data_IF_836305810560
#
_entry.id   IF_836305810560
#
_cell.length_a   1.000
_cell.length_b   1.000
_cell.length_c   1.000
_cell.angle_alpha   90.00
_cell.angle_beta   90.00
_cell.angle_gamma   90.00
#
_symmetry.space_group_name_H-M   'P 1'
#
loop_
_entity.id
_entity.type
_entity.pdbx_description
1 polymer ?
#
# COMPACT_ATOMS: atom_id res chain seq x y z
N UNK A 1 -5.65 -7.80 2.67
CA UNK A 1 -6.60 -6.78 3.43
C UNK A 1 -7.13 -6.99 4.10
N UNK A 2 -8.44 -7.73 3.95
CA UNK A 2 -9.20 -8.26 4.76
C UNK A 2 -8.82 -9.68 5.81
N UNK A 3 -7.91 -10.31 5.12
CA UNK A 3 -7.61 -11.48 6.32
C UNK A 3 -7.16 -10.87 7.79
N UNK A 4 -6.41 -9.34 7.47
CA UNK A 4 -5.94 -8.94 9.00
C UNK A 4 -6.76 -8.64 9.76
N UNK A 5 -8.25 -8.67 9.85
CA UNK A 5 -9.34 -7.95 10.30
C UNK A 5 -10.38 -9.12 10.52
N UNK A 6 -9.83 -10.13 9.98
CA UNK A 6 -11.46 -11.20 9.78
C UNK A 6 -10.81 -12.73 10.97
N UNK A 7 -9.24 -12.56 11.04
CA UNK A 7 -8.80 -13.45 12.20
C UNK A 7 -7.92 -13.58 12.85
N UNK A 8 -7.52 -14.51 13.72
CA UNK A 8 -6.51 -14.81 14.57
C UNK A 8 -5.36 -14.52 13.87
N UNK A 9 -3.94 -13.42 13.76
CA UNK A 9 -2.73 -13.29 13.27
C UNK A 9 -1.55 -13.53 14.17
N UNK A 10 -2.37 -14.34 15.06
CA UNK A 10 -1.30 -14.89 16.66
C UNK A 10 -1.16 -16.28 16.97
N UNK A 11 -2.02 -16.75 16.22
CA UNK A 11 -2.33 -18.21 15.80
C UNK A 11 -0.73 -19.03 15.65
N UNK A 12 -0.55 -20.31 16.36
CA UNK A 12 0.32 -21.08 16.84
C UNK A 12 0.76 -22.31 15.26
N UNK A 13 1.59 -22.56 14.76
CA UNK A 13 1.42 -23.42 14.29
C UNK A 13 1.93 -23.41 12.76
N UNK A 14 1.93 -24.45 11.36
CA UNK A 14 2.17 -24.02 10.21
C UNK A 14 0.87 -23.26 9.94
N UNK A 15 -0.45 -23.35 9.99
CA UNK A 15 -1.22 -22.72 9.34
C UNK A 15 -1.79 -21.26 9.75
N UNK A 16 -1.41 -21.48 11.18
CA UNK A 16 -1.09 -20.13 11.55
C UNK A 16 -0.91 -19.03 11.04
N UNK A 17 0.77 -19.49 11.38
CA UNK A 17 1.49 -18.78 9.97
C UNK A 17 1.48 -18.08 8.77
N UNK A 18 0.92 -19.22 7.84
CA UNK A 18 0.94 -18.99 6.46
C UNK A 18 -0.54 -17.98 6.38
N UNK A 19 -1.61 -18.27 7.53
CA UNK A 19 -3.01 -17.16 7.59
C UNK A 19 -2.10 -15.90 7.93
N UNK A 20 -1.04 -15.38 8.90
CA UNK A 20 -0.54 -14.45 9.25
C UNK A 20 0.48 -13.72 7.87
N UNK A 21 0.72 -14.56 6.86
CA UNK A 21 1.96 -14.13 6.16
C UNK A 21 2.01 -13.24 5.58
N UNK A 22 0.53 -12.44 4.91
CA UNK A 22 -0.13 -10.93 4.28
C UNK A 22 0.03 -10.01 5.29
N UNK A 23 0.05 -10.75 6.80
CA UNK A 23 0.04 -9.58 8.28
C UNK A 23 1.12 -8.21 7.84
N UNK A 24 0.95 -7.34 7.85
CA UNK A 24 1.79 -6.17 7.64
C UNK A 24 2.36 -5.64 6.57
N UNK A 25 2.61 -6.84 5.64
CA UNK A 25 3.40 -7.33 4.30
C UNK A 25 1.95 -6.43 2.85
N UNK A 26 1.32 -6.60 3.04
CA UNK A 26 -0.25 -6.70 2.24
C UNK A 26 0.13 -5.04 2.20
N UNK A 27 0.18 -4.10 3.19
CA UNK A 27 -0.26 -2.66 3.05
C UNK A 27 1.09 -2.30 2.70
N UNK A 28 2.33 -2.59 2.78
CA UNK A 28 3.70 -2.28 2.04
C UNK A 28 3.53 -2.86 0.67
N UNK A 29 3.22 -3.63 0.37
CA UNK A 29 2.59 -4.11 -1.29
C UNK A 29 1.91 -3.00 -2.09
N UNK A 30 0.84 -2.41 -1.64
CA UNK A 30 -0.01 -1.25 -1.71
C UNK A 30 0.27 -0.25 -1.74
N UNK A 31 1.22 0.32 -1.08
CA UNK A 31 1.87 1.56 -1.06
C UNK A 31 3.24 1.91 -2.51
N UNK A 32 3.68 0.55 -2.47
CA UNK A 32 4.68 0.24 -3.52
C UNK A 32 3.89 0.46 -4.82
N UNK A 33 2.38 -0.38 -4.93
CA UNK A 33 1.81 -0.18 -6.03
C UNK A 33 1.31 1.16 -6.53
N UNK A 34 1.02 1.67 -4.87
CA UNK A 34 0.18 3.25 -5.31
C UNK A 34 1.62 4.09 -5.93
N UNK A 35 2.91 4.10 -5.69
CA UNK A 35 3.77 4.79 -6.33
C UNK A 35 3.74 4.14 -7.60
N UNK A 36 4.19 2.37 -8.11
CA UNK A 36 3.65 3.05 -9.40
C UNK A 36 2.84 2.99 -10.53
N UNK A 37 1.81 3.28 -9.73
CA UNK A 37 0.64 3.72 -10.68
C UNK A 37 0.36 5.46 -10.78
N UNK A 38 1.39 5.80 -10.14
CA UNK A 38 1.43 7.46 -10.07
C UNK A 38 2.74 7.88 -10.98
N UNK A 39 3.65 6.90 -11.25
CA UNK A 39 4.47 7.22 -12.41
C UNK A 39 3.72 6.59 -13.85
N UNK A 40 3.32 5.58 -13.70
CA UNK A 40 2.04 5.24 -15.22
C UNK A 40 0.97 6.26 -15.53
N UNK A 41 0.32 6.87 -14.24
CA UNK A 41 -0.24 8.34 -14.47
C UNK A 41 0.07 9.48 -14.78
N UNK A 42 1.55 9.96 -14.73
CA UNK A 42 2.68 10.83 -14.86
C UNK A 42 2.37 10.48 -16.43
N UNK A 43 3.11 9.22 -16.96
CA UNK A 43 3.66 8.91 -18.54
C UNK A 43 2.25 8.25 -19.13
N UNK A 44 1.24 8.50 -18.86
CA UNK A 44 0.12 8.87 -19.51
C UNK A 44 0.51 9.74 -20.90
N UNK A 45 0.30 9.29 -22.22
CA UNK A 45 0.93 10.04 -23.17
C UNK A 45 0.54 11.07 -23.77
N UNK A 46 -0.84 12.27 -22.94
CA UNK A 46 -1.47 12.58 -22.98
C UNK A 46 -1.50 13.83 -21.77
N UNK A 47 -0.29 13.57 -21.08
CA UNK A 47 -0.36 14.54 -19.45
C UNK A 47 0.94 15.06 -19.60
N UNK A 48 0.89 16.43 -19.77
CA UNK A 48 1.56 17.19 -19.02
C UNK A 48 2.29 16.83 -17.24
N UNK A 49 3.17 17.15 -16.74
CA UNK A 49 3.66 17.09 -15.44
C UNK A 49 2.56 18.22 -14.76
N UNK A 50 2.02 18.61 -15.02
CA UNK A 50 1.02 20.11 -14.50
C UNK A 50 -0.42 19.05 -14.50
N UNK A 51 -0.88 18.40 -15.36
CA UNK A 51 -1.90 17.79 -15.43
C UNK A 51 -1.66 16.76 -13.99
N UNK A 52 -0.34 16.12 -14.25
CA UNK A 52 -0.18 14.48 -13.05
C UNK A 52 -0.26 15.48 -11.69
N UNK A 53 0.16 16.34 -11.74
CA UNK A 53 0.11 17.49 -9.96
C UNK A 53 -1.52 17.47 -9.77
N UNK A 54 -1.94 18.32 -10.82
CA UNK A 54 -2.91 17.95 -10.61
C UNK A 54 -4.30 16.92 -10.66
N UNK A 55 -4.07 15.56 -10.65
CA UNK A 55 -4.80 14.40 -10.54
C UNK A 55 -4.34 14.00 -9.08
N UNK A 56 -3.42 14.21 -9.16
CA UNK A 56 -3.07 13.81 -7.43
C UNK A 56 -3.60 14.47 -6.87
N UNK A 57 -3.66 15.57 -6.43
CA UNK A 57 -3.82 17.23 -5.81
C UNK A 57 -5.26 16.38 -5.62
N UNK A 58 -6.43 16.50 -6.43
CA UNK A 58 -7.70 15.86 -6.95
C UNK A 58 -7.96 14.72 -5.49
N UNK A 59 -7.38 13.52 -6.17
CA UNK A 59 -6.99 12.05 -5.31
C UNK A 59 -6.76 12.48 -3.93
N UNK A 60 -5.92 12.95 -3.13
CA UNK A 60 -5.31 13.45 -1.80
C UNK A 60 -6.68 14.27 -1.53
N UNK A 61 -7.54 15.57 -2.10
CA UNK A 61 -8.33 16.34 -1.32
C UNK A 61 -9.73 15.24 -1.58
N UNK A 62 -9.79 13.91 -2.04
CA UNK A 62 -10.93 13.14 -1.89
C UNK A 62 -10.86 11.78 -1.06
N UNK A 63 -9.28 11.37 -1.00
CA UNK A 63 -8.74 10.59 -0.02
C UNK A 63 -9.05 10.72 1.56
N UNK A 64 -8.08 12.16 1.33
CA UNK A 64 -7.87 12.67 2.79
C UNK A 64 -9.54 12.59 4.15
N UNK A 65 -10.30 13.26 3.20
CA UNK A 65 -11.94 13.36 4.30
C UNK A 65 -12.25 11.83 4.67
N UNK A 66 -12.54 11.40 3.02
CA UNK A 66 -12.99 9.62 3.14
C UNK A 66 -11.79 9.39 3.91
N UNK A 67 -11.08 8.68 4.75
CA UNK A 67 -10.22 7.93 5.12
C UNK A 67 -10.60 9.22 6.45
N UNK A 68 -10.85 10.11 7.26
CA UNK A 68 -10.66 10.81 7.98
C UNK A 68 -12.60 9.99 8.77
N UNK A 69 -13.29 10.84 7.80
CA UNK A 69 -14.48 10.25 8.32
C UNK A 69 -14.72 8.75 8.56
N UNK A 70 -14.10 7.74 7.33
CA UNK A 70 -14.09 5.99 7.91
C UNK A 70 -13.67 5.52 9.16
N UNK A 71 -12.70 6.33 9.69
CA UNK A 71 -11.94 6.32 10.84
C UNK A 71 -12.64 6.27 12.27
N UNK A 72 -13.87 7.28 11.86
CA UNK A 72 -14.90 7.20 12.97
C UNK A 72 -15.81 6.46 12.99
N UNK A 73 -15.85 5.27 12.36
CA UNK A 73 -16.81 4.13 12.59
C UNK A 73 -15.58 2.95 13.46
N UNK A 74 -16.36 1.81 14.13
CA UNK A 74 -15.64 0.95 14.56
C UNK A 74 -15.87 -0.10 13.90
N UNK A 75 -15.04 -0.33 13.21
CA UNK A 75 -14.52 -1.27 12.33
C UNK A 75 -13.37 -2.03 12.52
N UNK A 76 -12.34 -1.84 13.82
CA UNK A 76 -11.51 -2.27 13.90
C UNK A 76 -9.99 -2.19 13.29
N UNK A 77 -10.21 -1.42 12.51
CA UNK A 77 -9.08 -1.42 11.41
C UNK A 77 -8.75 0.09 11.13
N UNK A 78 -7.17 -0.06 10.76
CA UNK A 78 -6.80 1.16 10.75
C UNK A 78 -6.77 2.03 9.13
N UNK A 79 -7.53 2.98 9.03
CA UNK A 79 -7.80 3.53 7.39
C UNK A 79 -6.66 3.94 6.71
N UNK A 80 -6.31 3.35 6.04
CA UNK A 80 -4.91 3.75 4.88
C UNK A 80 -4.75 5.14 4.34
N UNK A 81 -6.77 5.64 3.51
CA UNK A 81 -6.38 6.47 2.73
C UNK A 81 -5.96 7.52 3.29
N UNK A 82 -6.02 8.17 4.17
CA UNK A 82 -5.63 9.80 4.56
C UNK A 82 -4.56 9.77 4.83
N UNK A 83 -3.54 8.62 4.78
CA UNK A 83 -1.97 8.31 4.38
C UNK A 83 -1.56 8.88 3.10
N UNK A 84 -2.56 7.78 2.21
CA UNK A 84 -2.11 7.73 0.83
C UNK A 84 -2.76 9.45 0.57
N UNK A 85 -3.49 10.10 1.05
CA UNK A 85 -3.52 11.30 0.37
C UNK A 85 -2.49 12.43 0.65
N UNK A 86 -1.56 11.96 1.94
CA UNK A 86 -0.26 12.60 1.66
C UNK A 86 0.61 11.79 1.29
N UNK A 87 0.96 11.15 1.15
CA UNK A 87 1.94 10.31 -0.04
C UNK A 87 1.64 11.05 -1.51
N UNK A 88 0.14 11.48 -2.02
CA UNK A 88 0.33 12.04 -3.32
C UNK A 88 0.90 13.16 -3.02
N UNK A 89 0.49 13.91 -1.75
CA UNK A 89 0.99 15.32 -1.88
C UNK A 89 2.50 15.11 -1.78
N UNK A 90 2.82 14.03 -1.72
CA UNK A 90 4.56 13.69 -1.63
C UNK A 90 4.97 13.56 -3.08
N UNK A 91 4.10 12.85 -3.72
CA UNK A 91 4.30 12.75 -4.75
C UNK A 91 4.40 13.97 -5.89
N UNK A 92 3.85 14.74 -5.43
CA UNK A 92 3.58 15.78 -6.51
C UNK A 92 4.64 17.00 -6.70
N UNK A 93 5.82 16.59 -5.34
CA UNK A 93 6.54 17.64 -5.08
C UNK A 93 7.98 16.69 -5.67
N UNK A 94 7.61 15.30 -5.90
CA UNK A 94 9.24 14.44 -6.05
C UNK A 94 8.88 13.72 -7.47
N UNK A 95 7.81 14.36 -8.23
CA UNK A 95 7.30 14.00 -9.80
C UNK A 95 8.40 14.00 -10.82
N UNK A 96 8.94 15.19 -10.78
CA UNK A 96 10.08 15.79 -11.50
C UNK A 96 11.91 15.47 -11.36
N UNK A 97 11.77 14.72 -10.20
CA UNK A 97 13.10 14.36 -9.46
C UNK A 97 13.12 13.08 -10.91
N UNK A 98 14.99 13.16 -10.78
CA UNK A 98 15.32 12.14 -11.37
C UNK A 98 15.65 11.21 -10.72
N UNK A 99 15.79 9.62 -10.81
CA UNK A 99 15.57 9.04 -10.45
C UNK A 99 16.98 8.37 -9.17
N UNK A 100 18.23 9.01 -9.17
CA UNK A 100 18.69 8.67 -8.04
C UNK A 100 18.41 9.90 -6.96
N UNK A 101 17.16 11.00 -6.84
CA UNK A 101 17.20 11.53 -5.78
C UNK A 101 15.72 10.85 -5.66
N UNK A 102 14.89 10.16 -6.65
CA UNK A 102 13.95 9.09 -5.98
C UNK A 102 14.28 7.76 -4.88
N UNK A 103 15.41 7.62 -5.17
CA UNK A 103 16.20 6.36 -4.37
C UNK A 103 16.88 7.12 -3.19
N UNK A 104 17.45 8.15 -3.32
CA UNK A 104 18.09 8.89 -2.11
C UNK A 104 17.39 9.11 -1.42
N UNK A 105 15.99 9.72 -1.56
CA UNK A 105 14.98 10.28 -0.53
C UNK A 105 14.49 9.19 -0.07
N UNK A 106 14.13 7.43 -0.74
CA UNK A 106 13.50 6.86 -0.60
C UNK A 106 14.82 5.74 0.32
N UNK A 107 15.76 5.79 0.63
CA UNK A 107 16.94 5.52 1.12
C UNK A 107 17.01 5.97 2.46
N UNK A 108 16.81 7.51 2.39
CA UNK A 108 16.74 8.19 3.66
C UNK A 108 15.93 7.96 4.39
N UNK A 109 14.28 8.30 3.49
CA UNK A 109 12.99 7.74 4.76
C UNK A 109 13.62 6.05 4.91
N UNK A 110 13.80 5.28 4.66
CA UNK A 110 14.38 3.54 4.88
C UNK A 110 15.04 3.41 6.08
N UNK A 111 16.36 4.38 5.73
CA UNK A 111 17.24 4.57 7.43
C UNK A 111 16.38 5.37 8.41
N UNK A 112 16.19 6.60 8.24
CA UNK A 112 16.28 7.56 9.12
C UNK A 112 14.57 7.90 9.74
N UNK A 113 13.37 7.18 8.95
CA UNK A 113 12.24 6.99 9.48
C UNK A 113 11.91 6.43 10.38
N UNK A 114 11.91 4.72 10.57
CA UNK A 114 12.03 4.07 11.39
C UNK A 114 13.10 4.41 12.75
N UNK A 115 13.87 5.67 12.65
CA UNK A 115 14.84 5.68 13.83
C UNK A 115 13.95 7.13 14.28
N UNK A 116 13.76 7.85 13.34
CA UNK A 116 12.69 9.06 14.08
C UNK A 116 11.40 8.14 14.76
N UNK A 117 10.76 7.69 14.00
CA UNK A 117 9.42 7.24 14.49
C UNK A 117 9.65 6.74 16.16
N UNK A 118 10.77 5.49 16.02
CA UNK A 118 11.59 5.04 17.09
C UNK A 118 11.60 6.07 18.54
N UNK A 119 12.60 7.20 17.94
CA UNK A 119 13.21 8.04 18.95
C UNK A 119 12.22 8.82 19.15
N UNK A 120 10.38 9.19 18.63
CA UNK A 120 9.78 9.87 18.73
C UNK A 120 8.78 9.36 19.79
N UNK A 121 8.55 7.79 19.94
CA UNK A 121 7.65 7.06 20.81
C UNK A 121 8.57 6.81 21.87
N UNK A 122 9.78 6.29 21.87
CA UNK A 122 10.53 6.83 23.21
C UNK A 122 10.15 8.29 23.84
N UNK A 123 10.64 8.71 23.14
CA UNK A 123 10.70 10.88 23.62
C UNK A 123 9.55 10.87 24.04
N UNK A 124 8.35 10.55 23.99
CA UNK A 124 7.19 11.47 23.50
C UNK A 124 5.54 10.58 23.28
N UNK A 125 6.06 9.30 24.36
CA UNK A 125 4.92 8.45 24.08
C UNK A 125 3.22 8.64 23.82
N UNK A 126 2.99 9.67 24.52
CA UNK A 126 1.58 9.73 24.34
C UNK A 126 1.50 10.65 22.97
N UNK A 127 2.27 11.41 22.16
CA UNK A 127 2.02 12.22 21.02
C UNK A 127 2.46 10.91 19.99
N UNK A 128 3.07 9.32 19.72
CA UNK A 128 3.64 8.76 18.87
C UNK A 128 2.99 7.33 19.24
N UNK A 129 1.73 8.06 19.52
CA UNK A 129 0.32 6.31 19.32
C UNK A 129 0.47 6.08 17.92
N UNK A 130 0.19 4.47 17.85
CA UNK A 130 -0.70 4.03 16.85
C UNK A 130 -1.78 4.06 16.27
N UNK A 131 -2.39 4.84 16.80
CA UNK A 131 -3.83 5.17 16.72
C UNK A 131 -3.75 5.91 15.32
N UNK A 132 -5.18 5.85 15.01
CA UNK A 132 -5.13 6.17 13.77
C UNK A 132 -5.80 7.49 13.99
N UNK A 133 -5.37 8.54 13.27
CA UNK A 133 -6.26 9.85 12.96
C UNK A 133 -7.68 9.66 12.41
N UNK A 134 -8.53 10.39 12.99
CA UNK A 134 -10.37 10.56 12.37
C UNK A 134 -10.52 11.74 12.36
N UNK A 135 -11.43 12.35 11.63
CA UNK A 135 -12.25 13.67 11.35
C UNK A 135 -12.58 15.19 12.20
N UNK A 136 -12.64 14.03 13.45
CA UNK A 136 -12.65 14.77 14.77
C UNK A 136 -11.74 15.45 15.25
N UNK A 137 -10.55 15.26 15.56
CA UNK A 137 -9.31 15.38 16.17
C UNK A 137 -8.66 16.56 15.56
N UNK A 138 -8.02 17.31 16.30
CA UNK A 138 -7.22 18.87 16.22
C UNK A 138 -6.57 18.76 14.88
N UNK A 139 -6.44 19.32 14.33
CA UNK A 139 -5.58 19.74 12.81
C UNK A 139 -3.97 19.28 13.54
N UNK A 140 -3.90 19.66 14.37
CA UNK A 140 -2.17 19.24 14.70
C UNK A 140 -1.97 17.60 15.18
N UNK A 141 -3.06 16.81 15.66
CA UNK A 141 -2.70 15.87 16.45
C UNK A 141 -2.61 14.89 14.86
N UNK A 142 -3.54 15.38 13.58
CA UNK A 142 -4.23 15.06 11.86
C UNK A 142 -2.51 15.12 11.28
N UNK A 143 -1.92 15.97 11.54
CA UNK A 143 -0.96 16.62 10.92
C UNK A 143 0.77 15.41 11.92
N UNK A 144 0.38 15.49 13.39
CA UNK A 144 1.32 14.18 13.63
C UNK A 144 1.24 12.88 13.25
N UNK A 145 -0.33 11.91 12.91
CA UNK A 145 -0.53 11.48 13.04
C UNK A 145 -0.21 10.80 11.87
N UNK A 146 -0.26 11.58 10.57
CA UNK A 146 -0.17 11.51 9.40
C UNK A 146 1.43 11.57 8.63
N UNK A 147 1.82 12.73 9.06
CA UNK A 147 3.60 12.34 9.02
C UNK A 147 4.54 11.78 9.91
N UNK A 148 4.14 11.69 11.42
CA UNK A 148 5.37 11.50 12.49
C UNK A 148 4.75 10.00 13.25
N UNK A 149 3.63 10.06 13.46
CA UNK A 149 3.22 8.48 14.23
C UNK A 149 2.51 8.15 13.58
N UNK A 150 1.08 7.78 14.31
CA UNK A 150 0.15 6.95 13.30
C UNK A 150 0.10 5.46 13.18
N UNK A 151 -0.69 4.89 12.36
CA UNK A 151 -0.83 3.78 11.96
C UNK A 151 0.72 3.29 10.37
N UNK A 152 0.60 4.26 9.88
CA UNK A 152 1.39 4.59 8.77
C UNK A 152 2.30 5.78 8.33
N UNK A 153 2.73 5.84 9.34
CA UNK A 153 3.18 7.58 9.20
C UNK A 153 4.30 7.67 7.80
N UNK A 154 4.09 8.98 7.31
CA UNK A 154 4.96 9.46 6.19
C UNK A 154 6.52 9.62 6.80
N UNK A 155 7.22 9.59 7.91
CA UNK A 155 8.11 9.80 7.54
C UNK A 155 8.79 8.33 7.59
N UNK A 156 8.41 7.04 8.03
CA UNK A 156 8.98 5.76 7.42
C UNK A 156 7.85 5.22 5.78
N UNK A 157 6.95 5.64 5.65
CA UNK A 157 5.89 4.83 4.41
C UNK A 157 6.28 5.78 3.10
N UNK A 158 7.07 6.89 3.46
CA UNK A 158 7.59 7.39 2.35
C UNK A 158 8.74 6.48 1.02
N UNK A 159 9.12 5.24 2.24
CA UNK A 159 10.25 4.78 1.58
C UNK A 159 9.62 3.67 0.66
N UNK A 160 8.66 3.04 0.80
CA UNK A 160 8.02 2.15 -0.18
C UNK A 160 7.61 2.64 -1.23
N UNK A 161 6.96 3.74 -0.80
CA UNK A 161 6.15 4.45 -1.79
C UNK A 161 7.40 5.41 -3.01
N UNK A 162 8.01 6.07 -2.47
CA UNK A 162 8.78 6.37 -3.38
C UNK A 162 9.63 5.62 -4.03
N UNK A 163 10.17 3.77 -3.46
CA UNK A 163 10.88 3.13 -4.15
C UNK A 163 9.67 2.53 -5.37
N UNK A 164 8.64 2.56 -5.11
CA UNK A 164 7.05 2.30 -5.99
C UNK A 164 7.24 2.82 -7.18
N UNK A 165 7.31 4.35 -7.39
CA UNK A 165 7.42 5.43 -8.20
C UNK A 165 8.56 5.28 -8.87
N UNK A 166 9.98 5.03 -8.67
CA UNK A 166 11.23 4.71 -9.18
C UNK A 166 11.09 3.01 -10.32
N UNK A 167 10.54 2.55 -9.31
CA UNK A 167 10.13 1.17 -10.00
C UNK A 167 9.25 0.93 -10.82
N UNK A 168 7.78 2.27 -10.90
CA UNK A 168 6.87 2.36 -12.08
C UNK A 168 7.83 3.07 -13.06
N UNK A 169 8.88 3.67 -12.95
CA UNK A 169 9.35 3.92 -14.50
C UNK A 169 10.39 3.19 -14.85
N UNK A 170 10.38 2.22 -14.16
CA UNK A 170 11.29 0.85 -15.63
C UNK A 170 10.05 0.10 -15.99
N UNK A 171 10.68 -0.82 -17.05
CA UNK A 171 10.03 -1.24 -18.29
C UNK A 171 9.24 -2.53 -17.30
N UNK A 172 8.46 -2.39 -17.00
CA UNK A 172 7.77 -3.75 -15.98
C UNK A 172 7.74 -4.45 -17.03
N UNK A 173 7.54 -4.57 -18.52
CA UNK A 173 7.43 -5.92 -19.74
C UNK A 173 8.60 -6.44 -19.68
N UNK A 174 9.60 -5.90 -19.05
CA UNK A 174 11.23 -6.56 -19.26
C UNK A 174 11.56 -7.62 -18.52
N UNK A 175 11.74 -8.91 -19.19
CA UNK A 175 12.17 -10.25 -18.59
C UNK A 175 12.84 -10.25 -17.46
N UNK A 176 14.08 -9.14 -17.61
CA UNK A 176 15.07 -8.25 -16.93
C UNK A 176 14.84 -7.69 -15.64
N UNK A 177 14.10 -7.24 -15.91
CA UNK A 177 13.46 -6.20 -14.25
C UNK A 177 12.31 -7.20 -13.56
N UNK A 178 11.54 -7.84 -14.11
CA UNK A 178 10.75 -8.99 -13.54
C UNK A 178 11.64 -10.17 -12.67
N UNK A 179 12.28 -10.76 -13.01
CA UNK A 179 13.77 -11.42 -13.05
C UNK A 179 14.22 -10.86 -11.68
N UNK A 180 14.45 -9.67 -11.73
CA UNK A 180 14.80 -8.82 -10.36
C UNK A 180 14.24 -8.45 -9.56
N UNK A 181 12.86 -8.29 -10.10
CA UNK A 181 11.87 -8.00 -8.78
C UNK A 181 12.06 -9.55 -8.15
N UNK A 182 11.48 -10.87 -8.88
CA UNK A 182 11.60 -11.98 -7.95
C UNK A 182 12.93 -12.37 -7.26
N UNK A 183 13.88 -12.27 -7.73
CA UNK A 183 15.22 -12.60 -7.29
C UNK A 183 15.52 -11.79 -6.34
N UNK A 184 15.60 -10.29 -6.58
CA UNK A 184 16.46 -9.38 -5.56
C UNK A 184 15.22 -9.19 -4.24
N UNK A 185 13.61 -8.97 -5.15
CA UNK A 185 13.17 -8.66 -3.92
C UNK A 185 12.96 -10.40 -3.09
N UNK A 186 12.83 -11.33 -3.64
CA UNK A 186 12.70 -12.22 -2.48
C UNK A 186 13.96 -12.67 -1.84
N UNK A 187 15.09 -12.30 -2.37
CA UNK A 187 16.22 -12.26 -1.23
C UNK A 187 16.50 -11.50 -0.68
N UNK A 188 15.89 -10.04 -0.39
CA UNK A 188 15.94 -9.30 0.19
C UNK A 188 14.93 -9.45 1.73
N UNK A 189 13.69 -9.65 0.96
CA UNK A 189 12.77 -10.25 2.12
C UNK A 189 13.39 -11.81 2.59
N UNK A 190 13.97 -12.24 2.38
CA UNK A 190 14.70 -13.51 3.11
C UNK A 190 15.67 -13.31 3.89
N UNK A 191 16.67 -12.25 3.39
CA UNK A 191 18.02 -12.00 4.14
C UNK A 191 17.27 -10.55 5.78
N UNK A 192 15.99 -9.95 5.00
CA UNK A 192 15.66 -9.27 6.72
C UNK A 192 14.93 -10.39 7.62
N UNK A 193 14.36 -11.37 7.14
CA UNK A 193 13.79 -12.77 8.05
C UNK A 193 14.25 -13.08 8.67
N UNK A 194 15.75 -13.62 8.05
CA UNK A 194 16.97 -14.77 8.54
C UNK A 194 17.73 -13.64 9.32
N UNK A 195 18.11 -12.47 9.26
CA UNK A 195 18.87 -11.04 10.36
C UNK A 195 17.92 -10.96 11.59
N UNK A 196 16.82 -10.69 10.98
CA UNK A 196 15.57 -10.45 12.89
C UNK A 196 15.81 -11.82 13.16
N UNK A 197 15.97 -12.81 12.83
CA UNK A 197 15.86 -14.43 13.33
C UNK A 197 17.11 -14.84 14.73
N UNK A 198 18.30 -14.73 13.37
CA UNK A 198 19.50 -14.65 14.29
C UNK A 198 19.53 -13.60 15.18
N UNK A 199 19.85 -11.91 15.01
CA UNK A 199 19.27 -11.33 16.03
C UNK A 199 18.64 -11.57 17.58
N UNK A 200 17.51 -11.68 17.10
CA UNK A 200 16.93 -12.28 18.09
C UNK A 200 17.46 -13.23 18.88
N UNK A 201 17.40 -14.03 18.34
CA UNK A 201 18.27 -15.46 19.08
C UNK A 201 19.71 -15.27 19.64
N UNK A 202 20.53 -14.40 18.98
CA UNK A 202 21.64 -13.86 19.54
C UNK A 202 21.72 -13.09 21.05
N UNK A 203 20.86 -11.94 20.34
CA UNK A 203 20.40 -10.68 21.68
C UNK A 203 19.31 -10.88 22.66
N UNK A 204 18.11 -11.61 22.47
CA UNK A 204 17.19 -11.99 23.05
C UNK A 204 15.84 -11.18 22.32
N UNK A 205 14.67 -11.59 23.09
CA UNK A 205 13.44 -10.84 22.37
C UNK A 205 13.71 -9.83 23.00
N UNK A 206 12.94 -8.59 22.52
CA UNK A 206 12.39 -7.04 23.18
C UNK A 206 11.65 -7.66 24.45
N UNK A 207 11.75 -7.47 25.33
CA UNK A 207 10.92 -7.63 26.76
C UNK A 207 9.71 -6.10 26.64
N UNK A 208 10.51 -4.89 26.28
CA UNK A 208 9.55 -4.02 26.59
C UNK A 208 8.75 -3.83 25.11
N UNK A 209 7.69 -2.92 25.16
CA UNK A 209 6.87 -3.17 23.92
C UNK A 209 7.65 -1.65 23.27
N UNK A 210 8.45 -0.75 23.54
CA UNK A 210 9.39 0.41 23.16
C UNK A 210 10.40 0.52 23.68
N UNK A 211 11.60 0.04 23.04
CA UNK A 211 12.86 0.37 23.45
C UNK A 211 13.24 0.21 22.00
N UNK A 212 15.43 0.73 22.20
CA UNK A 212 16.15 0.41 20.76
C UNK A 212 16.44 -0.89 20.70
N UNK A 213 16.00 -1.96 21.19
CA UNK A 213 16.25 -3.10 21.15
C UNK A 213 15.25 -3.88 20.01
N UNK A 214 14.03 -2.82 19.81
CA UNK A 214 13.07 -3.42 18.98
C UNK A 214 13.31 -3.17 17.40
N UNK A 215 15.02 -2.45 17.43
CA UNK A 215 15.41 -2.13 15.95
C UNK A 215 15.43 -3.70 15.20
N UNK A 216 15.58 -4.77 15.95
CA UNK A 216 16.37 -5.87 15.49
C UNK A 216 14.88 -7.08 15.07
N UNK A 217 13.67 -6.46 15.49
CA UNK A 217 12.24 -7.47 15.17
C UNK A 217 11.91 -6.97 13.88
N UNK A 218 11.14 -7.82 13.32
CA UNK A 218 10.11 -7.43 12.23
C UNK A 218 8.65 -7.62 12.07
N UNK A 219 8.50 -7.55 13.63
CA UNK A 219 6.89 -7.06 13.54
C UNK A 219 6.13 -6.87 12.76
N UNK A 220 4.87 -7.19 12.28
CA UNK A 220 4.14 -6.57 11.36
C UNK A 220 3.51 -4.79 12.01
N UNK A 221 3.98 -4.33 11.02
CA UNK A 221 3.60 -2.78 11.17
C UNK A 221 4.43 -2.39 12.41
N UNK A 222 5.71 -2.58 12.65
CA UNK A 222 6.26 -1.92 13.77
C UNK A 222 7.06 -0.74 13.19
N UNK A 223 6.95 -0.49 12.13
CA UNK A 223 7.93 0.41 11.68
C UNK A 223 8.91 0.55 11.51
N UNK A 224 9.75 -0.51 12.30
CA UNK A 224 10.97 -1.42 11.95
C UNK A 224 11.98 -1.66 10.89
N UNK A 225 13.24 -1.33 10.55
CA UNK A 225 13.89 -0.95 9.68
C UNK A 225 13.99 -2.78 8.53
N UNK A 226 14.02 -3.80 9.77
CA UNK A 226 14.10 -5.01 8.90
C UNK A 226 12.45 -5.50 8.95
N UNK A 227 11.83 -4.77 9.28
CA UNK A 227 10.40 -4.90 8.37
C UNK A 227 9.87 -4.15 7.32
N UNK A 228 10.60 -2.96 7.51
CA UNK A 228 10.19 -1.43 6.50
C UNK A 228 11.15 -2.75 5.17
N UNK A 229 11.98 -2.97 5.38
CA UNK A 229 12.94 -3.33 4.25
C UNK A 229 12.56 -4.69 3.67
N UNK A 230 12.33 -5.73 4.84
CA UNK A 230 11.63 -7.24 4.25
C UNK A 230 10.19 -7.32 3.26
N UNK A 231 9.56 -6.28 3.88
CA UNK A 231 8.25 -6.28 3.48
C UNK A 231 8.48 -5.61 2.25
N UNK A 232 8.95 -4.79 1.95
CA UNK A 232 9.44 -3.77 0.31
C UNK A 232 9.77 -4.71 -0.66
N UNK A 233 11.18 -5.82 -0.01
CA UNK A 233 11.18 -6.66 -1.24
C UNK A 233 9.90 -8.01 -1.21
N UNK A 234 9.47 -8.44 0.07
CA UNK A 234 8.20 -9.31 0.17
C UNK A 234 6.99 -8.62 -1.27
N UNK A 235 6.99 -7.15 -1.23
CA UNK A 235 6.61 -6.07 -2.76
C UNK A 235 6.90 -6.28 -3.38
N UNK A 236 7.88 -6.32 -3.60
CA UNK A 236 8.44 -6.42 -5.29
C UNK A 236 8.62 -7.98 -5.85
N UNK A 237 8.48 -8.71 -4.49
CA UNK A 237 8.86 -10.44 -5.24
C UNK A 237 7.33 -10.36 -5.51
N UNK A 238 6.31 -10.28 -4.85
CA UNK A 238 4.68 -10.64 -5.48
C UNK A 238 4.76 -9.63 -6.35
N UNK A 239 4.76 -8.46 -6.74
CA UNK A 239 4.64 -7.76 -8.08
C UNK A 239 5.53 -7.74 -9.34
N UNK A 240 6.53 -8.81 -8.78
CA UNK A 240 6.86 -9.56 -10.23
C UNK A 240 6.50 -10.81 -10.31
N UNK A 241 5.79 -11.13 -9.44
CA UNK A 241 5.33 -12.94 -9.71
C UNK A 241 3.72 -12.31 -10.47
N UNK A 242 3.04 -11.54 -9.86
CA UNK A 242 2.03 -11.27 -10.35
C UNK A 242 1.93 -10.64 -11.92
N UNK A 243 3.41 -9.78 -12.43
CA UNK A 243 3.45 -9.59 -13.67
C UNK A 243 3.52 -10.91 -14.70
N UNK A 244 4.20 -11.73 -13.77
CA UNK A 244 4.53 -13.17 -14.86
C UNK A 244 3.09 -13.70 -15.06
N UNK A 245 2.45 -14.12 -13.92
CA UNK A 245 0.94 -14.40 -13.51
C UNK A 245 0.04 -13.62 -14.77
N UNK A 246 0.23 -12.80 -15.14
CA UNK A 246 -0.65 -11.90 -15.79
C UNK A 246 -0.68 -11.92 -17.07
N UNK A 247 0.96 -12.33 -17.64
CA UNK A 247 1.02 -12.40 -19.11
C UNK A 247 0.86 -13.85 -19.30
N UNK A 248 0.60 -15.21 -18.53
CA UNK A 248 1.02 -16.48 -18.60
C UNK A 248 -0.91 -16.60 -18.82
N UNK A 249 -1.87 -16.03 -17.70
CA UNK A 249 -2.93 -16.34 -17.49
C UNK A 249 -3.93 -15.34 -17.90
N UNK A 250 -3.65 -14.14 -18.63
CA UNK A 250 -4.70 -13.22 -18.98
C UNK A 250 -5.83 -13.48 -18.51
N UNK A 251 -6.79 -14.46 -19.16
CA UNK A 251 -8.03 -14.74 -18.73
C UNK A 251 -8.48 -15.03 -17.05
N UNK A 252 -7.30 -15.46 -16.70
CA UNK A 252 -7.81 -15.83 -15.52
C UNK A 252 -7.44 -14.82 -14.35
N UNK A 253 -7.07 -14.30 -14.62
CA UNK A 253 -5.81 -13.13 -13.96
C UNK A 253 -7.57 -11.54 -14.14
N UNK A 254 -8.55 -11.96 -15.01
CA UNK A 254 -9.46 -11.54 -15.59
C UNK A 254 -10.77 -10.73 -13.81
N UNK A 255 -11.32 -11.28 -13.44
CA UNK A 255 -11.61 -11.56 -11.88
C UNK A 255 -10.51 -10.56 -11.03
N UNK A 256 -9.52 -10.69 -10.90
CA UNK A 256 -8.44 -9.47 -10.25
C UNK A 256 -8.23 -8.71 -10.45
N UNK A 257 -8.38 -8.35 -11.82
CA UNK A 257 -7.85 -6.82 -12.72
C UNK A 257 -9.15 -6.20 -12.06
N UNK A 258 -10.43 -6.76 -12.26
CA UNK A 258 -11.74 -6.29 -11.96
C UNK A 258 -11.64 -5.96 -10.62
N UNK A 259 -11.32 -6.78 -9.43
CA UNK A 259 -11.09 -5.92 -8.64
C UNK A 259 -10.33 -4.81 -8.01
N UNK A 260 -9.11 -5.00 -9.29
CA UNK A 260 -8.25 -3.85 -8.95
C UNK A 260 -8.54 -2.35 -9.17
N UNK A 261 -9.48 -3.02 -10.61
CA UNK A 261 -10.40 -1.25 -10.90
C UNK A 261 -11.41 -1.09 -9.96
N UNK A 262 -11.72 -1.49 -9.12
CA UNK A 262 -12.51 -1.00 -7.75
C UNK A 262 -12.00 -1.45 -6.36
N UNK A 263 -10.55 -1.19 -6.31
CA UNK A 263 -10.37 -0.96 -5.29
C UNK A 263 -10.83 0.16 -4.08
N UNK A 264 -10.89 1.25 -4.61
CA UNK A 264 -11.51 2.27 -3.11
C UNK A 264 -12.64 1.94 -3.09
N UNK A 265 -13.73 1.45 -4.01
CA UNK A 265 -15.48 1.01 -3.82
C UNK A 265 -15.68 -0.47 -3.25
N UNK A 266 -14.60 -1.26 -2.96
CA UNK A 266 -14.28 -2.46 -1.84
C UNK A 266 -13.67 -1.86 -1.27
N UNK A 267 -12.95 -1.65 -1.03
CA UNK A 267 -11.81 -1.18 0.05
C UNK A 267 -12.89 -0.13 1.10
N UNK A 268 -13.97 0.74 0.45
CA UNK A 268 -14.65 0.93 1.33
C UNK A 268 -15.93 0.41 1.73
N UNK A 269 -16.45 -0.47 1.04
CA UNK A 269 -17.42 -1.81 1.24
C UNK A 269 -17.39 -2.36 2.59
N UNK A 270 -16.21 -2.76 2.20
CA UNK A 270 -15.70 -3.74 3.49
C UNK A 270 -15.48 -3.37 4.44
N UNK A 271 -15.47 -2.26 5.00
CA UNK A 271 -15.32 -1.24 6.03
C UNK A 271 -16.23 -1.10 6.75
N UNK A 272 -17.53 -0.75 6.10
CA UNK A 272 -18.74 -0.56 6.20
C UNK A 272 -19.27 -1.96 6.72
N UNK A 273 -18.49 -3.04 5.49
CA UNK A 273 -19.84 -4.29 6.51
C UNK A 273 -18.80 -4.91 7.75
N UNK A 274 -17.40 -4.53 8.11
CA UNK A 274 -17.09 -5.07 9.60
C UNK A 274 -18.33 -3.59 10.55
N UNK A 275 -18.10 -2.41 10.38
CA UNK A 275 -18.84 -1.75 11.17
C UNK A 275 -19.79 -2.68 11.52
N UNK A 276 -20.98 -3.03 10.23
CA UNK A 276 -22.35 -3.01 10.62
C UNK A 276 -21.92 -4.80 10.63
N UNK A 277 -21.64 -5.41 10.63
CA UNK A 277 -21.49 -7.08 11.25
C UNK A 277 -19.73 -7.56 11.78
N UNK A 278 -19.53 -6.99 12.65
CA UNK A 278 -18.39 -7.55 13.31
C UNK A 278 -18.29 -8.60 13.92
N UNK A 279 -19.85 -9.52 14.68
CA UNK A 279 -19.91 -10.62 15.40
C UNK A 279 -19.39 -11.93 14.00
N UNK A 280 -20.26 -11.21 12.91
CA UNK A 280 -20.13 -12.22 12.09
C UNK A 280 -18.72 -12.27 10.81
N UNK A 281 -18.50 -11.64 10.84
CA UNK A 281 -17.20 -11.32 9.95
C UNK A 281 -15.93 -11.04 10.24
N UNK A 282 -15.89 -11.78 12.15
CA UNK A 282 -14.62 -12.02 12.12
C UNK A 282 -14.20 -13.76 13.00
N UNK A 283 -13.54 -14.27 13.29
CA UNK A 283 -13.44 -15.27 13.60
C UNK A 283 -11.82 -15.56 14.37
N UNK A 284 -12.12 -16.39 16.04
CA UNK A 284 -10.68 -16.45 16.40
C UNK A 284 -10.21 -17.98 15.99
N UNK A 285 -11.05 -18.51 15.29
CA UNK A 285 -10.73 -20.25 14.84
C UNK A 285 -9.95 -19.41 12.97
N UNK A 286 -8.50 -19.91 12.94
CA UNK A 286 -8.05 -20.02 11.57
C UNK A 286 -8.70 -20.67 10.39
N UNK A 287 -9.06 -21.70 10.85
CA UNK A 287 -10.33 -22.22 9.80
C UNK A 287 -11.38 -21.54 9.50
N UNK A 288 -12.08 -21.15 10.51
CA UNK A 288 -13.06 -20.09 10.37
C UNK A 288 -12.74 -18.84 9.61
N UNK A 289 -12.09 -18.19 9.74
CA UNK A 289 -11.21 -17.31 9.38
C UNK A 289 -11.11 -17.18 8.07
N UNK A 290 -10.00 -18.53 7.82
CA UNK A 290 -10.14 -18.91 6.21
C UNK A 290 -11.07 -18.82 5.11
N UNK A 291 -11.90 -19.52 6.01
CA UNK A 291 -13.35 -19.55 5.35
C UNK A 291 -14.27 -18.34 4.97
N UNK A 292 -14.21 -16.98 6.16
CA UNK A 292 -14.47 -15.82 5.34
C UNK A 292 -13.48 -14.53 4.72
N UNK A 293 -12.61 -15.07 5.09
CA UNK A 293 -11.93 -14.68 3.81
C UNK A 293 -11.92 -15.02 2.38
N UNK A 294 -12.02 -16.24 1.90
CA UNK A 294 -12.03 -16.93 0.84
C UNK A 294 -13.42 -16.34 0.29
N UNK A 295 -14.56 -16.90 1.44
CA UNK A 295 -15.96 -16.48 0.69
C UNK A 295 -15.89 -14.67 0.42
N UNK A 296 -15.23 -14.14 1.27
CA UNK A 296 -15.36 -12.53 0.63
C UNK A 296 -14.44 -12.24 -0.54
N UNK A 297 -13.32 -12.73 -0.15
CA UNK A 297 -12.34 -12.39 -1.69
C UNK A 297 -12.87 -12.83 -2.96
N UNK A 298 -13.41 -14.31 -3.13
CA UNK A 298 -14.37 -15.01 -3.84
C UNK A 298 -15.31 -14.17 -4.34
N UNK A 299 -16.25 -13.73 -3.29
CA UNK A 299 -17.66 -12.99 -3.26
C UNK A 299 -17.20 -11.26 -4.00
N UNK A 300 -16.18 -10.64 -3.63
CA UNK A 300 -15.60 -9.51 -4.02
C UNK A 300 -15.18 -9.66 -5.77
N UNK A 301 -14.39 -10.70 -5.67
CA UNK A 301 -14.00 -10.93 -7.52
C UNK A 301 -15.42 -11.08 -8.41
N UNK A 302 -16.07 -12.20 -7.90
CA UNK A 302 -17.58 -12.33 -8.76
C UNK A 302 -17.74 -10.60 -8.70
N UNK A 303 -18.41 -10.11 -7.69
CA UNK A 303 -19.19 -8.58 -7.59
C UNK A 303 -18.57 -7.70 -8.59
N UNK A 304 -17.17 -7.83 -8.10
CA UNK A 304 -16.10 -6.61 -9.27
C UNK A 304 -16.64 -7.30 -10.95
N UNK A 305 -16.51 -8.28 -11.19
CA UNK A 305 -16.19 -9.34 -12.66
C UNK A 305 -17.71 -8.67 -13.25
N UNK A 306 -18.90 -8.92 -12.10
CA UNK A 306 -20.09 -8.70 -12.91
C UNK A 306 -20.16 -6.84 -13.30
N UNK A 307 -19.88 -6.32 -12.40
CA UNK A 307 -19.78 -4.88 -11.98
C UNK A 307 -19.07 -4.11 -13.04
N UNK A 308 -17.88 -5.28 -13.25
CA UNK A 308 -17.29 -4.59 -14.61
C UNK A 308 -17.25 -5.06 -15.91
N UNK A 309 -18.23 -5.80 -15.89
CA UNK A 309 -19.08 -6.17 -17.44
C UNK A 309 -20.29 -5.40 -17.62
N UNK A 310 -20.78 -4.74 -16.50
CA UNK A 310 -21.98 -3.97 -17.04
C UNK A 310 -21.22 -2.60 -17.01
N UNK A 311 -20.82 -2.04 -15.75
CA UNK A 311 -20.06 -0.35 -15.48
C UNK A 311 -18.68 -0.05 -16.12
N UNK A 312 -18.51 0.73 -17.08
CA UNK A 312 -16.71 1.22 -16.77
C UNK A 312 -16.25 1.61 -15.60
N UNK A 313 -16.64 2.05 -14.28
CA UNK A 313 -15.72 2.56 -13.40
C UNK A 313 -16.30 2.30 -12.03
N UNK A 314 -16.32 1.83 -10.87
CA UNK A 314 -16.68 1.47 -9.57
C UNK A 314 -17.49 3.33 -9.47
N UNK A 315 -18.38 3.37 -8.12
CA UNK A 315 -18.93 4.69 -7.99
C UNK A 315 -18.27 5.76 -7.20
N UNK A 316 -17.26 5.11 -6.33
CA UNK A 316 -16.17 6.03 -5.49
C UNK A 316 -15.12 5.93 -6.97
N UNK A 317 -14.16 5.32 -7.79
CA UNK A 317 -13.67 5.42 -9.07
C UNK A 317 -13.99 6.71 -9.47
N UNK A 318 -15.68 6.64 -9.88
CA UNK A 318 -15.71 7.94 -10.52
C UNK A 318 -15.71 9.68 -9.55
N UNK A 319 -15.82 9.37 -8.70
CA UNK A 319 -14.90 10.38 -7.40
C UNK A 319 -13.89 10.65 -7.88
N UNK A 320 -13.22 9.82 -7.14
CA UNK A 320 -11.96 9.53 -7.64
C UNK A 320 -11.28 9.97 -9.19
N UNK A 321 -12.16 9.58 -10.07
CA UNK A 321 -11.88 9.99 -11.89
C UNK A 321 -11.49 11.37 -12.06
N UNK A 322 -12.38 12.42 -10.84
CA UNK A 322 -12.39 13.53 -11.24
C UNK A 322 -12.94 14.27 -12.50
N UNK A 323 -12.83 15.78 -12.84
CA UNK A 323 -13.37 16.55 -13.94
C UNK A 323 -12.41 16.30 -15.10
N UNK A 324 -11.53 15.37 -15.07
CA UNK A 324 -10.37 14.95 -15.99
C UNK A 324 -11.28 14.08 -16.62
N UNK A 325 -12.40 13.04 -16.37
CA UNK A 325 -13.00 12.06 -16.85
C UNK A 325 -13.54 12.30 -18.04
N UNK A 326 -13.68 13.46 -18.45
CA UNK A 326 -14.92 14.17 -19.72
C UNK A 326 -13.87 14.65 -20.85
N UNK A 327 -12.50 14.85 -20.41
CA UNK A 327 -11.46 15.37 -21.43
C UNK A 327 -11.53 14.92 -22.45
N UNK A 328 -11.95 14.80 -24.05
CA UNK A 328 -11.80 14.27 -25.06
C UNK A 328 -10.29 13.75 -25.14
N UNK A 329 -9.84 12.18 -25.14
CA UNK A 329 -8.80 11.73 -25.93
C UNK A 329 -8.11 12.74 -27.12
N UNK A 330 -7.58 13.25 -27.39
CA UNK A 330 -6.73 13.85 -28.08
C UNK A 330 -6.00 12.66 -28.96
N UNK A 331 -6.30 12.46 -29.72
CA UNK A 331 -5.60 11.41 -30.98
C UNK A 331 -4.33 12.13 -31.18
N UNK A 332 -3.68 10.97 -31.27
CA UNK A 332 -2.07 11.59 -31.49
C UNK A 332 -2.09 11.93 -33.27
N UNK A 333 -1.98 13.21 -33.74
CA UNK A 333 -2.11 13.65 -35.22
C UNK A 333 -1.30 13.19 -35.82
N UNK A 334 -1.72 12.30 -36.98
CA UNK A 334 -0.98 11.37 -37.88
C UNK A 334 -0.26 11.99 -38.85
N UNK A 335 -0.03 13.54 -38.83
CA UNK A 335 0.83 14.61 -39.97
C UNK A 335 1.88 14.61 -39.12
N UNK A 336 2.84 13.40 -38.74
CA UNK A 336 4.27 13.36 -38.92
C UNK A 336 5.14 12.44 -39.14
N UNK A 337 4.44 11.80 -40.44
CA UNK A 337 5.06 10.75 -41.18
C UNK A 337 5.44 10.82 -42.14
N UNK A 338 5.60 12.30 -43.08
CA UNK A 338 5.87 12.48 -43.91
C UNK A 338 6.81 13.77 -44.23
N UNK A 339 7.77 13.15 -43.53
CA UNK A 339 9.49 14.55 -44.07
C UNK A 339 11.30 13.81 -43.64
N UNK A 340 10.66 12.17 -44.31
CA UNK A 340 12.01 11.67 -44.39
C UNK A 340 12.28 10.63 -45.18
N UNK A 341 11.97 11.51 -46.70
CA UNK A 341 12.82 11.14 -47.87
C UNK A 341 14.60 11.46 -47.91
#
# INVERSE_FOLDING_TARGET
>A
MVSVHVGPTGAEGAAGRLYAAPHGRASILFAVVAGVGVSLLARSGTASLSVARRKLLWRAFVLLPIGLTLQLLDHGASVILQNYAVLFVLAIGVLGLDDRWLLALAGAAAAFGPLGYLWGTIAAPHAFTREAVALTDSLGEILRGLVLSGPYPLITWAAPFLFGIWLGRRDLGSSRVRAGLLLAGGTVAAVAIVTSLVLVAWIGRPVEPVGWDQLIVQSPHSQMPLWLIGATGSAAFVLGGSLVLADAAVRLTWPLVAVGQLALTIYVAHLLALHAWPATLTSERVSGAVVLVSGFTLGAALLATIWRALFRRGPLEVVLGGPWQWEPRRRPSVTARWSRS
#
